data_IF_113140207540
#
_entry.id   IF_113140207540
#
_cell.length_a   1.000
_cell.length_b   1.000
_cell.length_c   1.000
_cell.angle_alpha   90.00
_cell.angle_beta   90.00
_cell.angle_gamma   90.00
#
_symmetry.space_group_name_H-M   'P 1'
#
loop_
_entity.id
_entity.type
_entity.pdbx_description
1 polymer ?
#
# COMPACT_ATOMS: atom_id res chain seq x y z
N UNK A 1 93.84 21.28 3.90
CA UNK A 1 93.89 22.31 2.96
C UNK A 1 92.31 22.56 1.83
N UNK A 2 91.69 23.67 1.71
CA UNK A 2 91.01 23.84 0.92
C UNK A 2 89.91 23.26 0.58
N UNK A 3 88.93 23.76 1.48
CA UNK A 3 88.02 25.28 0.30
C UNK A 3 87.04 24.69 -0.51
N UNK A 4 86.22 24.38 -0.50
CA UNK A 4 85.10 25.32 -1.78
C UNK A 4 83.64 25.12 -1.50
N UNK A 5 82.91 25.42 -1.41
CA UNK A 5 81.71 26.77 -1.89
C UNK A 5 80.57 25.70 -2.33
N UNK A 6 79.43 25.66 -1.18
CA UNK A 6 78.34 26.54 -1.60
C UNK A 6 77.72 26.84 -2.81
N UNK A 7 76.96 25.90 -3.30
CA UNK A 7 75.79 26.19 -3.99
C UNK A 7 74.53 26.06 -3.40
N UNK A 8 73.56 27.24 -3.57
CA UNK A 8 72.42 27.00 -2.61
C UNK A 8 71.59 27.35 -4.07
N UNK A 9 71.22 26.34 -4.44
CA UNK A 9 69.61 26.29 -5.74
C UNK A 9 68.49 26.19 -4.70
N UNK A 10 67.78 26.85 -4.55
CA UNK A 10 66.77 27.47 -3.95
C UNK A 10 65.48 27.15 -5.42
N UNK A 11 65.12 25.65 -5.00
CA UNK A 11 63.87 25.21 -5.77
C UNK A 11 62.99 25.65 -4.86
N UNK A 12 62.33 26.74 -5.80
CA UNK A 12 60.83 26.83 -4.73
C UNK A 12 59.75 25.98 -5.50
N UNK A 13 59.25 25.17 -4.97
CA UNK A 13 58.17 24.69 -5.02
C UNK A 13 56.41 24.98 -4.84
N UNK A 14 56.36 25.71 -5.55
CA UNK A 14 54.79 26.34 -5.55
C UNK A 14 53.69 24.79 -5.73
N UNK A 15 53.60 24.79 -4.23
CA UNK A 15 52.40 23.78 -3.38
C UNK A 15 51.17 24.59 -3.95
N UNK A 16 50.54 24.30 -5.14
CA UNK A 16 49.55 24.56 -5.72
C UNK A 16 48.46 23.97 -4.85
N UNK A 17 47.76 24.07 -4.06
CA UNK A 17 46.63 23.83 -2.97
C UNK A 17 45.45 23.97 -3.73
N UNK A 18 44.83 23.06 -4.72
CA UNK A 18 43.80 22.80 -4.93
C UNK A 18 42.64 22.96 -4.04
N UNK A 19 42.00 23.88 -3.69
CA UNK A 19 40.48 23.76 -3.06
C UNK A 19 39.62 23.11 -3.58
N UNK A 20 39.40 21.96 -4.24
CA UNK A 20 38.27 21.17 -4.75
C UNK A 20 37.28 21.58 -4.00
N UNK A 21 36.24 22.39 -3.80
CA UNK A 21 34.64 22.39 -3.67
C UNK A 21 34.36 21.08 -3.93
N UNK A 22 34.08 20.28 -3.05
CA UNK A 22 33.24 18.77 -2.90
C UNK A 22 31.96 20.07 -2.97
N UNK A 23 31.06 19.43 -4.42
CA UNK A 23 29.84 19.82 -4.13
C UNK A 23 28.75 19.61 -3.57
N UNK A 24 28.24 19.15 -2.45
CA UNK A 24 27.50 17.99 -2.10
C UNK A 24 26.57 17.68 -2.57
N UNK A 25 26.65 16.30 -2.36
CA UNK A 25 25.93 15.50 -3.10
C UNK A 25 24.36 15.43 -2.71
N UNK A 26 23.87 16.24 -3.95
CA UNK A 26 22.04 16.27 -3.47
C UNK A 26 22.01 15.11 -2.78
N UNK A 27 21.48 14.93 -1.95
CA UNK A 27 20.94 13.25 -1.39
C UNK A 27 19.57 13.31 -1.89
N UNK A 28 19.32 12.12 -2.55
CA UNK A 28 18.49 12.08 -3.29
C UNK A 28 16.81 11.78 -2.49
N UNK A 29 16.00 12.25 -3.00
CA UNK A 29 14.42 12.27 -2.09
C UNK A 29 14.59 11.34 -1.81
N UNK A 30 14.08 10.78 -0.54
CA UNK A 30 13.76 9.82 -0.18
C UNK A 30 12.42 9.53 -0.65
N UNK A 31 12.80 7.64 -0.92
CA UNK A 31 12.01 6.92 -1.73
C UNK A 31 10.59 6.85 -1.05
N UNK A 32 9.38 7.52 -1.81
CA UNK A 32 8.16 7.11 -1.05
C UNK A 32 7.97 6.31 -0.29
N UNK A 33 7.55 5.98 0.46
CA UNK A 33 7.33 5.07 1.29
C UNK A 33 5.55 4.64 2.11
N UNK A 34 5.63 3.49 1.64
CA UNK A 34 4.05 3.10 1.55
C UNK A 34 3.52 3.48 2.62
N UNK A 35 2.29 4.69 2.50
CA UNK A 35 0.96 4.93 3.13
C UNK A 35 0.01 3.77 3.37
N UNK A 36 -0.02 3.37 4.42
CA UNK A 36 -0.92 2.61 4.77
C UNK A 36 -2.60 3.00 5.05
N UNK A 37 -2.43 4.35 5.86
CA UNK A 37 -3.65 5.28 5.68
C UNK A 37 -4.26 5.60 4.68
N UNK A 38 -3.59 6.52 3.91
CA UNK A 38 -3.94 6.55 2.10
C UNK A 38 -4.69 5.61 1.34
N UNK A 39 -3.76 4.64 2.02
CA UNK A 39 -3.84 3.09 0.98
C UNK A 39 -5.44 2.70 1.05
N UNK A 40 -5.51 2.44 2.89
CA UNK A 40 -7.20 1.98 3.43
C UNK A 40 -7.96 2.97 2.75
N UNK A 41 -7.69 4.45 2.63
CA UNK A 41 -8.75 4.89 2.29
C UNK A 41 -9.19 5.53 0.80
N UNK A 42 -8.12 4.85 0.01
CA UNK A 42 -8.47 4.85 -1.35
C UNK A 42 -9.48 3.57 -1.74
N UNK A 43 -8.82 2.35 -1.14
CA UNK A 43 -9.38 1.24 -0.88
C UNK A 43 -11.04 1.40 -0.85
N UNK A 44 -11.41 1.82 0.62
CA UNK A 44 -12.53 2.60 1.03
C UNK A 44 -13.42 3.51 0.00
N UNK A 45 -12.93 4.25 0.02
CA UNK A 45 -13.89 5.26 -1.64
C UNK A 45 -13.43 4.36 -2.72
N UNK A 46 -12.93 3.91 -3.33
CA UNK A 46 -13.46 3.06 -4.45
C UNK A 46 -14.46 2.02 -4.32
N UNK A 47 -15.03 2.04 -3.04
CA UNK A 47 -16.15 1.05 -2.95
C UNK A 47 -17.63 1.52 -2.82
N UNK A 48 -17.50 3.44 -2.87
CA UNK A 48 -18.49 3.71 -2.53
C UNK A 48 -19.28 3.56 -3.75
N UNK A 49 -20.53 3.09 -3.34
CA UNK A 49 -21.74 3.07 -4.28
C UNK A 49 -22.00 4.01 -5.16
N UNK A 50 -22.06 4.01 -6.48
CA UNK A 50 -23.20 4.97 -7.19
C UNK A 50 -24.03 5.17 -7.01
N UNK A 51 -24.99 6.28 -7.87
CA UNK A 51 -26.47 6.36 -7.18
C UNK A 51 -27.68 4.93 -7.64
N UNK A 52 -26.89 4.22 -8.77
CA UNK A 52 -27.55 3.08 -9.63
C UNK A 52 -27.16 1.85 -8.67
N UNK A 53 -26.46 1.99 -7.92
CA UNK A 53 -26.18 0.65 -7.31
C UNK A 53 -26.73 0.66 -6.06
N UNK A 54 -27.52 -0.62 -5.79
CA UNK A 54 -27.83 -0.82 -4.38
C UNK A 54 -26.56 -1.89 -3.10
N UNK A 55 -26.72 -1.59 -2.49
CA UNK A 55 -26.15 -1.88 -1.27
C UNK A 55 -26.56 -2.73 -0.45
N UNK A 56 -26.85 -4.54 -0.74
CA UNK A 56 -27.08 -5.43 -0.32
C UNK A 56 -26.35 -6.16 0.83
N UNK A 57 -26.54 -6.11 2.41
CA UNK A 57 -25.98 -6.54 3.17
C UNK A 57 -27.17 -7.70 3.68
N UNK A 58 -25.31 -9.02 3.70
CA UNK A 58 -26.68 -10.22 4.01
C UNK A 58 -26.55 -10.07 5.61
N UNK A 59 -28.36 -11.00 5.62
CA UNK A 59 -27.91 -11.10 7.30
C UNK A 59 -26.41 -12.09 7.89
N UNK A 60 -26.11 -11.52 8.54
CA UNK A 60 -24.69 -12.17 9.28
C UNK A 60 -25.10 -12.73 11.33
N UNK A 61 -24.47 -13.99 11.11
CA UNK A 61 -24.42 -14.44 12.60
C UNK A 61 -24.04 -13.00 14.01
N UNK A 62 -24.91 -12.34 14.44
CA UNK A 62 -24.34 -11.75 15.51
C UNK A 62 -23.26 -11.51 16.24
N UNK A 63 -22.73 -12.77 16.70
CA UNK A 63 -21.32 -12.94 16.65
C UNK A 63 -19.92 -12.07 15.70
N UNK A 64 -20.16 -12.44 14.88
CA UNK A 64 -19.90 -12.25 13.17
C UNK A 64 -19.89 -10.34 13.47
N UNK A 65 -21.39 -10.21 13.72
CA UNK A 65 -20.86 -8.64 13.59
C UNK A 65 -20.39 -7.76 15.24
N UNK A 66 -20.64 -8.57 16.15
CA UNK A 66 -20.04 -7.97 17.30
C UNK A 66 -18.56 -7.55 16.96
N UNK A 67 -17.80 -9.13 16.70
CA UNK A 67 -16.52 -9.10 16.12
C UNK A 67 -16.04 -8.25 15.07
N UNK A 68 -16.73 -7.75 14.21
CA UNK A 68 -16.15 -6.51 13.14
C UNK A 68 -16.81 -4.94 13.83
N UNK A 69 -17.69 -4.96 14.53
CA UNK A 69 -18.05 -3.80 15.29
C UNK A 69 -16.71 -3.62 16.31
N UNK A 70 -15.80 -4.27 16.97
CA UNK A 70 -15.07 -4.26 18.09
C UNK A 70 -13.36 -4.25 16.82
N UNK A 71 -13.59 -5.11 15.95
CA UNK A 71 -12.38 -4.78 15.10
C UNK A 71 -12.73 -2.92 14.65
N UNK A 72 -13.23 -2.67 14.24
CA UNK A 72 -13.53 -1.21 13.56
C UNK A 72 -13.35 0.00 14.74
N UNK A 73 -14.17 -0.43 16.47
CA UNK A 73 -13.27 0.51 16.81
C UNK A 73 -11.56 0.14 17.59
N UNK A 74 -11.23 -0.94 17.35
CA UNK A 74 -10.04 -1.10 17.78
C UNK A 74 -9.07 -0.31 16.30
N UNK A 75 -9.75 -0.41 15.43
CA UNK A 75 -8.63 0.37 14.06
C UNK A 75 -8.96 1.84 14.45
N UNK A 76 -9.92 2.10 15.01
CA UNK A 76 -10.30 4.25 14.86
C UNK A 76 -9.25 4.25 16.19
N UNK A 77 -9.04 3.26 16.84
CA UNK A 77 -8.04 3.50 18.18
C UNK A 77 -6.44 3.69 17.70
N UNK A 78 -6.18 2.76 16.37
CA UNK A 78 -4.98 2.85 16.11
C UNK A 78 -4.39 1.26 16.65
N UNK A 79 -5.46 0.54 16.82
CA UNK A 79 -4.71 -0.94 17.11
C UNK A 79 -5.17 -1.77 16.20
N UNK A 80 -4.24 -1.51 15.08
CA UNK A 80 -4.52 -2.25 13.57
C UNK A 80 -4.33 -3.87 14.27
N UNK A 81 -3.40 -4.20 15.13
CA UNK A 81 -2.91 -5.78 15.37
C UNK A 81 -4.19 -6.44 15.51
N UNK A 82 -4.84 -5.90 16.96
CA UNK A 82 -6.04 -6.16 17.69
C UNK A 82 -6.97 -6.18 16.79
N UNK A 83 -7.27 -5.01 16.32
CA UNK A 83 -8.64 -4.99 15.17
C UNK A 83 -8.03 -6.38 14.01
N UNK A 84 -7.38 -6.40 13.52
CA UNK A 84 -6.67 -8.05 12.91
C UNK A 84 -7.42 -9.29 13.42
N UNK A 85 -6.94 -9.21 14.62
CA UNK A 85 -7.09 -10.60 15.62
C UNK A 85 -8.61 -10.42 15.82
N UNK A 86 -9.11 -9.50 15.98
CA UNK A 86 -10.93 -9.86 15.59
C UNK A 86 -11.18 -10.16 15.06
N UNK A 87 -10.73 -10.10 13.89
CA UNK A 87 -11.44 -10.74 11.79
C UNK A 87 -11.00 -11.62 12.35
N UNK A 88 -10.02 -12.22 12.52
CA UNK A 88 -9.18 -13.26 11.97
C UNK A 88 -10.53 -14.34 13.28
N UNK A 89 -10.83 -13.60 14.38
CA UNK A 89 -12.34 -14.56 15.17
C UNK A 89 -13.15 -14.63 14.16
N UNK A 90 -13.66 -13.26 13.59
CA UNK A 90 -14.87 -13.44 12.85
C UNK A 90 -14.61 -14.84 12.03
N UNK A 91 -13.92 -14.66 11.17
CA UNK A 91 -13.12 -15.48 10.01
C UNK A 91 -13.16 -17.08 10.53
N UNK A 92 -13.39 -17.18 11.33
CA UNK A 92 -13.22 -18.47 12.03
C UNK A 92 -14.53 -19.12 12.45
N UNK A 93 -15.36 -18.21 12.33
CA UNK A 93 -17.33 -17.98 12.10
C UNK A 93 -17.34 -18.51 11.10
N UNK A 94 -17.10 -17.65 9.85
CA UNK A 94 -17.41 -17.32 8.54
C UNK A 94 -16.66 -17.29 7.64
N UNK A 95 -16.08 -18.05 7.59
CA UNK A 95 -14.48 -18.82 6.57
C UNK A 95 -14.27 -17.94 5.32
N UNK A 96 -16.03 -18.37 4.98
CA UNK A 96 -15.74 -17.70 3.26
C UNK A 96 -16.36 -15.98 3.33
N UNK A 97 -16.64 -15.31 4.26
CA UNK A 97 -17.23 -14.50 4.14
C UNK A 97 -17.05 -12.70 2.98
N UNK A 98 -17.16 -13.03 1.71
CA UNK A 98 -16.16 -11.73 1.31
C UNK A 98 -15.99 -10.57 2.03
N UNK A 99 -17.09 -10.19 2.69
CA UNK A 99 -16.88 -9.13 3.15
C UNK A 99 -15.68 -9.11 4.72
N UNK A 100 -15.71 -9.82 5.16
CA UNK A 100 -14.94 -10.07 6.37
C UNK A 100 -13.41 -10.21 5.85
N UNK A 101 -13.23 -11.06 4.66
CA UNK A 101 -11.89 -11.43 3.87
C UNK A 101 -11.49 -9.64 3.20
N UNK A 102 -12.14 -8.95 3.02
CA UNK A 102 -11.82 -7.82 2.60
C UNK A 102 -11.56 -6.82 3.61
N UNK A 103 -12.13 -6.65 4.65
CA UNK A 103 -12.04 -6.24 6.18
C UNK A 103 -10.84 -6.24 6.40
N UNK A 104 -10.16 -8.01 6.69
CA UNK A 104 -9.11 -8.40 7.08
C UNK A 104 -7.92 -8.06 5.95
N UNK A 105 -8.48 -7.93 4.66
CA UNK A 105 -7.19 -7.66 3.82
C UNK A 105 -6.77 -5.79 3.99
N UNK A 106 -7.92 -5.18 4.43
CA UNK A 106 -7.86 -3.46 4.76
C UNK A 106 -6.77 -4.00 6.38
N UNK A 107 -6.86 -4.38 6.93
CA UNK A 107 -6.41 -4.62 7.92
C UNK A 107 -5.02 -5.26 7.73
N UNK A 108 -4.87 -6.19 6.72
CA UNK A 108 -3.40 -6.88 6.07
C UNK A 108 -2.51 -5.57 6.09
N UNK A 109 -3.10 -4.69 4.78
CA UNK A 109 -2.49 -3.23 4.90
C UNK A 109 -2.19 -2.59 5.77
N UNK A 110 -2.61 -1.93 6.77
CA UNK A 110 -2.44 -1.38 7.91
C UNK A 110 -1.20 -1.73 8.97
N UNK A 111 -1.25 -3.09 8.81
CA UNK A 111 -0.04 -3.84 9.43
C UNK A 111 1.24 -4.05 8.50
N UNK A 112 1.08 -3.34 6.97
CA UNK A 112 2.09 -3.63 6.24
C UNK A 112 2.59 -5.41 5.98
N UNK A 113 1.22 -5.79 5.67
CA UNK A 113 1.46 -7.32 5.40
C UNK A 113 0.89 -7.18 3.80
N UNK A 114 1.77 -6.75 3.24
CA UNK A 114 1.14 -6.43 1.92
C UNK A 114 0.87 -8.01 1.26
N UNK A 115 1.57 -8.98 0.87
CA UNK A 115 1.48 -10.06 0.31
C UNK A 115 -0.23 -10.89 1.18
N UNK A 116 -0.04 -10.37 2.04
CA UNK A 116 -1.47 -11.24 3.00
C UNK A 116 -2.57 -10.35 1.98
N UNK A 117 -2.56 -9.00 2.39
CA UNK A 117 -3.64 -7.80 1.59
C UNK A 117 -4.15 -8.32 0.07
N UNK A 118 -2.93 -8.62 -0.50
CA UNK A 118 -3.37 -8.94 -1.93
C UNK A 118 -3.51 -10.28 -1.89
N UNK A 119 -3.68 -11.80 -1.23
CA UNK A 119 -4.22 -12.74 -0.95
C UNK A 119 -5.19 -12.79 -0.63
N UNK A 120 -5.91 -12.10 0.82
CA UNK A 120 -6.82 -11.78 0.58
C UNK A 120 -8.12 -10.78 0.10
N UNK A 121 -8.05 -10.10 0.02
CA UNK A 121 -8.72 -9.64 -1.52
C UNK A 121 -8.48 -10.29 -2.49
N UNK A 122 -7.55 -10.87 -2.74
CA UNK A 122 -8.17 -11.82 -4.13
C UNK A 122 -9.51 -13.61 -3.88
N UNK A 123 -8.95 -13.67 -2.39
CA UNK A 123 -10.10 -14.71 -1.69
C UNK A 123 -11.51 -14.09 -2.00
N UNK A 124 -11.60 -12.75 -1.07
CA UNK A 124 -12.55 -12.14 -1.07
C UNK A 124 -13.48 -11.89 -2.35
N UNK A 125 -12.95 -11.77 -3.41
CA UNK A 125 -13.37 -11.45 -4.99
C UNK A 125 -13.71 -12.67 -5.63
N UNK A 126 -12.55 -13.85 -5.54
CA UNK A 126 -12.84 -15.16 -5.81
C UNK A 126 -14.52 -15.70 -5.07
N UNK A 127 -14.97 -15.19 -3.81
CA UNK A 127 -15.66 -15.78 -2.73
C UNK A 127 -17.15 -15.05 -2.88
N UNK A 128 -17.02 -13.90 -3.55
CA UNK A 128 -18.28 -12.46 -3.17
C UNK A 128 -18.31 -12.18 -4.67
N UNK A 129 -19.01 -11.18 -4.81
CA UNK A 129 -19.85 -10.58 -5.99
C UNK A 129 -18.60 -9.99 -6.96
N UNK A 130 -18.59 -10.20 -7.90
CA UNK A 130 -17.51 -10.10 -9.42
C UNK A 130 -17.70 -8.62 -9.78
N UNK A 131 -18.63 -7.24 -9.39
CA UNK A 131 -19.57 -6.25 -9.86
C UNK A 131 -19.52 -5.76 -8.34
N UNK A 132 -19.96 -4.23 -8.75
CA UNK A 132 -20.36 -3.40 -7.83
C UNK A 132 -19.26 -2.96 -7.09
N UNK A 133 -19.76 -2.87 -5.73
CA UNK A 133 -18.74 -1.90 -4.71
C UNK A 133 -17.58 -2.49 -4.15
N UNK A 134 -17.95 -4.00 -3.40
CA UNK A 134 -17.20 -4.42 -2.83
C UNK A 134 -16.03 -5.18 -3.99
N UNK A 135 -16.55 -5.23 -4.91
CA UNK A 135 -15.34 -6.02 -6.22
C UNK A 135 -14.73 -5.08 -6.36
N UNK A 136 -14.94 -3.34 -6.26
CA UNK A 136 -14.12 -2.59 -6.39
C UNK A 136 -13.27 -2.51 -5.23
N UNK A 137 -13.76 -2.75 -3.99
CA UNK A 137 -12.77 -2.60 -2.87
C UNK A 137 -11.63 -3.56 -2.99
N UNK A 138 -11.77 -4.69 -3.54
CA UNK A 138 -11.08 -5.96 -3.49
C UNK A 138 -9.85 -5.62 -4.55
N UNK A 139 -10.24 -4.90 -5.97
CA UNK A 139 -9.16 -5.20 -6.66
C UNK A 139 -8.69 -3.94 -6.31
N UNK A 140 -8.80 -3.03 -5.72
CA UNK A 140 -8.30 -1.47 -5.39
C UNK A 140 -7.48 -1.94 -4.35
N UNK A 141 -7.52 -2.82 -3.29
CA UNK A 141 -6.40 -3.65 -2.05
C UNK A 141 -5.72 -4.23 -3.14
N UNK A 142 -5.92 -4.94 -4.46
CA UNK A 142 -4.97 -5.62 -4.86
C UNK A 142 -3.93 -4.22 -5.33
N UNK A 143 -4.59 -3.68 -5.71
CA UNK A 143 -3.58 -2.44 -6.28
C UNK A 143 -3.24 -1.94 -5.30
N UNK A 144 -3.32 -1.66 -4.42
CA UNK A 144 -2.35 -1.12 -3.64
C UNK A 144 -1.48 -1.42 -2.79
N UNK A 145 -1.66 -2.82 -2.67
CA UNK A 145 -0.64 -3.87 -1.97
C UNK A 145 0.48 -3.98 -2.91
N UNK A 146 -0.01 -3.97 -4.47
CA UNK A 146 1.36 -4.54 -5.29
C UNK A 146 1.72 -2.08 -5.63
N UNK A 147 1.16 -1.99 -5.06
CA UNK A 147 2.32 -0.66 -5.60
C UNK A 147 3.67 -0.39 -4.50
N UNK A 148 2.89 -0.89 -2.70
CA UNK A 148 3.95 -0.98 -1.94
C UNK A 148 4.96 -1.87 -1.97
N UNK A 149 4.23 -3.21 -2.95
CA UNK A 149 5.66 -4.21 -3.05
C UNK A 149 6.45 -4.11 -4.09
N UNK A 150 5.89 -2.64 -5.06
CA UNK A 150 7.01 -2.57 -6.35
C UNK A 150 8.18 -2.03 -6.12
N UNK A 151 9.48 -2.50 -6.20
CA UNK A 151 10.61 -2.06 -6.59
C UNK A 151 10.71 -0.50 -6.62
N UNK A 152 11.70 0.12 -5.98
CA UNK A 152 11.65 1.62 -6.14
C UNK A 152 12.52 1.53 -7.39
N UNK A 153 13.27 1.08 -8.08
CA UNK A 153 13.90 1.29 -9.15
C UNK A 153 13.64 0.40 -10.85
N UNK A 154 12.18 -0.40 -10.18
CA UNK A 154 11.20 -0.65 -11.60
C UNK A 154 9.82 0.55 -11.90
N UNK A 155 9.75 0.35 -13.38
CA UNK A 155 8.89 1.49 -13.74
C UNK A 155 7.51 0.55 -12.54
N UNK A 156 7.07 1.70 -12.54
CA UNK A 156 5.74 1.46 -11.23
C UNK A 156 4.72 0.87 -12.46
N UNK A 157 4.73 -0.27 -11.73
CA UNK A 157 3.59 -1.27 -11.60
C UNK A 157 2.17 -1.93 -13.05
N UNK A 158 3.28 -2.09 -13.62
CA UNK A 158 2.07 -3.18 -14.63
C UNK A 158 1.11 -4.18 -13.88
N UNK A 159 1.74 -4.82 -13.06
CA UNK A 159 0.66 -4.65 -12.08
C UNK A 159 -0.37 -4.32 -11.13
N UNK A 160 0.00 -3.06 -10.53
CA UNK A 160 -1.12 -2.40 -9.77
C UNK A 160 -2.08 -1.65 -10.69
N UNK A 161 -1.55 -1.32 -12.24
CA UNK A 161 -2.53 -0.62 -13.35
C UNK A 161 -3.09 -1.92 -14.00
N UNK A 162 -3.20 -2.82 -13.80
CA UNK A 162 -3.65 -4.25 -14.01
C UNK A 162 -4.88 -4.21 -13.18
N UNK A 163 -4.68 -4.24 -11.79
CA UNK A 163 -5.06 -4.75 -10.92
C UNK A 163 -6.55 -3.39 -10.85
N UNK A 164 -6.00 -2.43 -10.89
CA UNK A 164 -6.89 -1.19 -11.22
C UNK A 164 -7.94 -1.28 -12.38
N UNK A 165 -7.62 -1.68 -13.83
CA UNK A 165 -8.45 -1.65 -14.97
C UNK A 165 -9.28 -2.93 -14.34
N UNK A 166 -9.15 -3.24 -13.58
CA UNK A 166 -10.16 -5.29 -12.85
C UNK A 166 -11.08 -4.43 -12.25
N UNK A 167 -10.91 -3.57 -11.03
CA UNK A 167 -11.77 -2.62 -10.23
C UNK A 167 -12.59 -1.80 -11.26
N UNK A 168 -12.15 -1.36 -12.13
CA UNK A 168 -12.83 0.05 -13.68
C UNK A 168 -14.05 -1.07 -14.09
N UNK A 169 -13.48 -2.24 -14.61
CA UNK A 169 -14.42 -3.55 -14.86
C UNK A 169 -15.69 -4.03 -14.02
N UNK A 170 -15.46 -3.42 -12.46
CA UNK A 170 -16.37 -4.18 -11.51
C UNK A 170 -17.86 -2.85 -11.66
N UNK A 171 -17.68 -1.82 -12.00
CA UNK A 171 -18.71 -0.82 -11.99
C UNK A 171 -19.57 -1.71 -13.00
N UNK A 172 -21.37 -1.75 -12.53
CA UNK A 172 -22.14 -2.02 -13.23
C UNK A 172 -23.13 -0.48 -14.04
N UNK A 173 -23.26 -0.29 -15.34
CA UNK A 173 -23.83 0.37 -16.08
C UNK A 173 -25.33 0.38 -15.60
N UNK A 174 -25.70 2.09 -15.60
CA UNK A 174 -27.23 1.90 -15.23
C UNK A 174 -28.43 1.57 -16.53
N UNK A 175 -28.93 1.05 -16.04
CA UNK A 175 -30.20 0.67 -17.20
C UNK A 175 -30.04 1.49 -18.43
N UNK A 176 -30.70 1.67 -19.55
CA UNK A 176 -30.96 2.31 -20.06
C UNK A 176 -32.33 2.71 -20.09
N UNK A 177 -32.88 4.19 -19.47
CA UNK A 177 -34.44 4.11 -19.12
C UNK A 177 -35.01 4.63 -20.36
N UNK A 178 -36.14 4.09 -20.71
CA UNK A 178 -36.97 3.90 -22.06
C UNK A 178 -38.05 4.89 -21.23
#
# INVERSE_FOLDING_TARGET
MRRLVLSCTLSAVLLLAGCGTVAPSAEAPPLPTFDALAAVTAVRAAGNASASELDVQPLRDPEVEDLRQQSSALEARGMFRAAADALDQALAISAGDPALLQERAEAALLLHQLPDAERLAQRAFAAGSQVGPLCRRHWETVAQARVGLADPAAPVGVAASDARRRRDSCTVAAPERF
#
